data_IF_176560544241
#
_entry.id   IF_176560544241
#
_cell.length_a   1.000
_cell.length_b   1.000
_cell.length_c   1.000
_cell.angle_alpha   90.00
_cell.angle_beta   90.00
_cell.angle_gamma   90.00
#
_symmetry.space_group_name_H-M   'P 1'
#
loop_
_entity.id
_entity.type
_entity.pdbx_description
1 polymer ?
#
# COMPACT_ATOMS: atom_id res chain seq x y z
N UNK A 1 -0.68 -6.93 13.16
CA UNK A 1 -0.01 -7.57 13.50
C UNK A 1 -0.61 -9.01 13.20
N UNK A 2 0.61 -9.64 13.02
CA UNK A 2 0.40 -10.76 11.97
C UNK A 2 0.45 -11.83 13.30
N UNK A 3 -0.44 -13.26 13.44
CA UNK A 3 0.17 -14.37 14.40
C UNK A 3 1.39 -15.18 13.97
N UNK A 4 2.06 -16.04 14.53
CA UNK A 4 3.50 -17.33 13.83
C UNK A 4 2.77 -17.70 12.89
N UNK A 5 1.70 -18.49 13.47
CA UNK A 5 1.02 -19.15 12.81
C UNK A 5 0.79 -19.03 11.16
N UNK A 6 0.45 -18.15 10.78
CA UNK A 6 0.24 -17.41 9.50
C UNK A 6 1.12 -17.74 8.81
N UNK A 7 1.53 -18.21 7.68
CA UNK A 7 2.52 -18.51 6.68
C UNK A 7 2.89 -17.29 6.02
N UNK A 8 2.21 -16.29 5.90
CA UNK A 8 2.35 -15.35 4.70
C UNK A 8 3.91 -14.54 5.55
N UNK A 9 4.35 -14.23 4.35
CA UNK A 9 5.63 -13.30 5.14
C UNK A 9 6.08 -12.17 4.04
N UNK A 10 7.09 -11.34 4.72
CA UNK A 10 7.41 -10.09 3.41
C UNK A 10 7.77 -11.05 2.68
N UNK A 11 8.19 -10.42 0.76
CA UNK A 11 8.87 -10.78 -0.22
C UNK A 11 10.05 -10.44 -0.47
N UNK A 12 11.14 -11.03 -0.35
CA UNK A 12 11.97 -10.83 -0.72
C UNK A 12 12.43 -10.13 -1.62
N UNK A 13 13.53 -8.96 -1.50
CA UNK A 13 13.63 -7.87 -2.60
C UNK A 13 12.50 -6.74 -2.62
N UNK A 14 11.57 -7.02 -1.95
CA UNK A 14 9.99 -5.92 -2.37
C UNK A 14 10.61 -5.12 -0.93
N UNK A 15 11.32 -4.02 -1.59
CA UNK A 15 11.38 -2.22 -0.85
C UNK A 15 10.16 -1.52 -0.63
N UNK A 16 9.30 -1.54 -1.51
CA UNK A 16 8.25 -0.58 -1.60
C UNK A 16 7.03 -1.26 -1.47
N UNK A 17 6.15 -0.97 -0.67
CA UNK A 17 4.59 -1.67 -0.63
C UNK A 17 4.76 -2.88 0.07
N UNK A 18 5.58 -3.54 0.70
CA UNK A 18 5.53 -4.27 1.31
C UNK A 18 4.91 -5.20 2.55
N UNK A 19 4.69 -4.27 2.99
CA UNK A 19 3.29 -4.23 4.04
C UNK A 19 2.33 -4.15 3.30
N UNK A 20 1.83 -3.67 2.88
CA UNK A 20 0.44 -3.74 1.74
C UNK A 20 0.46 -5.21 0.95
N UNK A 21 1.42 -5.69 0.61
CA UNK A 21 1.61 -6.95 0.20
C UNK A 21 1.37 -8.04 0.79
N UNK A 22 1.79 -7.84 2.38
CA UNK A 22 1.84 -8.78 3.00
C UNK A 22 0.47 -8.80 3.25
N UNK A 23 -0.53 -8.27 4.08
CA UNK A 23 -1.61 -7.67 4.58
C UNK A 23 -2.75 -8.01 2.95
N UNK A 24 -2.45 -7.80 1.85
CA UNK A 24 -3.34 -8.64 0.74
C UNK A 24 -2.93 -9.96 0.90
N UNK A 25 -2.28 -10.46 0.83
CA UNK A 25 -1.60 -11.90 1.09
C UNK A 25 -2.68 -12.64 2.20
N UNK A 26 -2.34 -12.07 3.41
CA UNK A 26 -3.00 -12.58 4.63
C UNK A 26 -4.55 -12.57 3.89
N UNK A 27 -5.00 -11.42 3.58
CA UNK A 27 -6.65 -11.73 3.22
C UNK A 27 -6.90 -12.84 2.42
N UNK A 28 -6.10 -12.53 1.24
CA UNK A 28 -6.63 -13.59 0.17
C UNK A 28 -6.27 -14.98 0.93
N UNK A 29 -5.32 -15.46 2.16
CA UNK A 29 -5.13 -16.97 2.22
C UNK A 29 -6.54 -17.12 2.96
N UNK A 30 -7.82 -16.08 3.21
CA UNK A 30 -8.96 -16.69 3.79
C UNK A 30 -8.77 -16.67 5.63
N UNK A 31 -7.90 -16.37 5.87
CA UNK A 31 -7.78 -16.45 7.44
C UNK A 31 -8.22 -14.97 8.05
N UNK A 32 -9.25 -15.06 8.85
CA UNK A 32 -9.75 -14.07 9.72
C UNK A 32 -9.03 -13.08 10.68
N UNK A 33 -9.63 -12.02 9.56
CA UNK A 33 -8.58 -10.89 9.56
C UNK A 33 -9.59 -9.31 11.05
N UNK A 34 -9.14 -8.54 11.70
CA UNK A 34 -9.43 -8.12 12.71
C UNK A 34 -9.36 -6.82 11.87
N UNK A 35 -9.53 -5.53 12.33
CA UNK A 35 -9.82 -4.30 12.33
C UNK A 35 -9.79 -3.94 13.52
N UNK A 36 -8.76 -3.12 14.87
CA UNK A 36 -8.97 -2.59 16.08
C UNK A 36 -9.10 -1.26 15.85
N UNK A 37 -10.09 -0.46 16.56
CA UNK A 37 -10.35 1.01 16.87
C UNK A 37 -9.82 1.18 17.73
N UNK A 38 -8.33 1.41 17.86
CA UNK A 38 -7.63 1.20 19.34
C UNK A 38 -6.05 2.18 18.31
N UNK A 39 -5.70 3.49 18.79
CA UNK A 39 -4.75 3.88 17.95
C UNK A 39 -3.49 3.30 18.94
N UNK A 40 -3.01 2.61 18.01
CA UNK A 40 -1.84 1.21 18.26
C UNK A 40 -0.67 2.36 17.89
N UNK A 41 -0.52 3.26 17.45
CA UNK A 41 0.95 4.40 16.87
C UNK A 41 0.92 5.64 17.06
N UNK A 42 1.61 6.42 17.13
CA UNK A 42 1.34 7.97 16.89
C UNK A 42 2.84 8.02 16.21
N UNK A 43 2.42 9.16 14.87
CA UNK A 43 3.78 9.43 13.74
C UNK A 43 4.17 11.18 14.51
N UNK A 44 5.12 11.27 14.81
CA UNK A 44 5.65 12.65 14.92
C UNK A 44 6.52 13.01 13.87
N UNK A 45 6.43 12.66 12.60
CA UNK A 45 6.92 13.00 11.46
C UNK A 45 5.99 13.79 10.36
N UNK A 46 6.43 15.03 10.19
CA UNK A 46 5.70 15.51 8.66
C UNK A 46 5.45 14.40 7.76
N UNK A 47 4.55 14.30 7.01
CA UNK A 47 3.76 13.35 6.03
C UNK A 47 4.36 13.69 5.24
N UNK A 48 4.70 14.92 4.23
CA UNK A 48 5.65 15.09 3.51
C UNK A 48 6.84 16.20 3.25
N UNK A 49 7.86 15.83 2.74
CA UNK A 49 9.06 16.81 3.08
C UNK A 49 10.11 16.09 3.63
N UNK A 50 9.41 14.41 4.51
CA UNK A 50 10.45 13.93 5.48
C UNK A 50 11.79 13.19 4.07
N UNK A 51 12.57 13.14 4.45
CA UNK A 51 13.00 12.07 3.63
C UNK A 51 13.40 10.66 4.02
N UNK A 52 13.14 9.77 3.14
CA UNK A 52 12.58 8.51 3.18
C UNK A 52 11.98 7.82 2.24
N UNK A 53 11.13 6.60 2.01
CA UNK A 53 10.70 5.56 1.19
C UNK A 53 9.76 6.79 0.51
N UNK A 54 8.88 7.71 1.59
CA UNK A 54 7.96 8.17 1.13
C UNK A 54 8.20 9.65 0.30
N UNK A 55 8.98 9.64 -0.24
CA UNK A 55 9.42 10.76 -0.99
C UNK A 55 9.46 10.47 -2.00
N UNK A 56 9.39 8.58 -2.70
CA UNK A 56 9.38 8.40 -3.71
C UNK A 56 8.06 7.85 -4.10
N UNK A 57 7.22 8.88 -4.58
CA UNK A 57 5.85 8.61 -4.41
C UNK A 57 5.62 7.67 -5.79
N UNK A 58 6.43 8.20 -6.99
CA UNK A 58 6.11 7.21 -8.06
C UNK A 58 6.73 5.27 -8.21
N UNK A 59 7.23 5.40 -7.45
CA UNK A 59 8.22 4.03 -6.93
C UNK A 59 7.04 3.73 -6.17
N UNK A 60 6.79 4.04 -4.86
CA UNK A 60 5.76 3.02 -4.36
C UNK A 60 4.45 3.21 -4.77
N UNK A 61 3.92 3.53 -6.30
CA UNK A 61 2.48 4.06 -6.80
C UNK A 61 2.91 2.42 -8.10
N UNK A 62 4.28 2.66 -8.59
CA UNK A 62 4.49 1.22 -9.10
C UNK A 62 4.34 -0.07 -8.85
N UNK A 63 5.21 -0.07 -7.24
CA UNK A 63 4.90 -1.12 -6.10
C UNK A 63 3.60 -1.57 -6.04
N UNK A 64 3.03 -0.55 -5.43
CA UNK A 64 1.51 -0.89 -5.51
C UNK A 64 0.38 -1.41 -7.09
N UNK A 65 0.86 -1.01 -7.81
CA UNK A 65 0.16 -1.54 -9.25
C UNK A 65 0.76 -3.27 -9.54
N UNK A 66 1.72 -3.22 -9.26
CA UNK A 66 2.31 -4.58 -9.11
C UNK A 66 2.00 -5.59 -8.30
N UNK A 67 1.81 -5.11 -6.95
CA UNK A 67 1.12 -5.37 -5.97
C UNK A 67 0.05 -6.56 -6.37
N UNK A 68 -1.36 -5.96 -7.21
CA UNK A 68 -2.28 -5.90 -7.63
C UNK A 68 -2.14 -7.06 -8.80
N UNK A 69 -1.31 -6.94 -9.51
CA UNK A 69 -0.85 -8.22 -11.01
C UNK A 69 -0.15 -9.56 -10.04
N UNK A 70 0.05 -9.47 -9.27
CA UNK A 70 0.36 -10.81 -8.66
C UNK A 70 -0.16 -11.03 -8.38
N UNK A 71 -1.02 -10.36 -7.07
CA UNK A 71 -2.69 -11.01 -6.63
C UNK A 71 -3.36 -11.65 -7.33
N UNK A 72 -3.54 -10.55 -8.94
CA UNK A 72 -4.10 -12.05 -10.17
C UNK A 72 -3.78 -13.11 -10.38
N UNK A 73 -2.33 -13.18 -10.34
CA UNK A 73 -1.70 -14.21 -10.74
C UNK A 73 -1.73 -15.18 -10.18
N UNK A 74 -1.75 -14.71 -8.45
CA UNK A 74 -1.80 -15.69 -7.40
C UNK A 74 -3.39 -16.31 -7.38
N UNK A 75 -4.59 -16.15 -8.19
CA UNK A 75 -5.81 -16.10 -8.39
C UNK A 75 -6.80 -15.76 -7.19
N UNK A 76 -6.30 -14.44 -6.72
CA UNK A 76 -6.89 -14.25 -5.11
C UNK A 76 -8.21 -13.00 -6.16
N UNK A 77 -7.78 -12.52 -7.14
CA UNK A 77 -8.62 -11.45 -7.83
C UNK A 77 -8.68 -11.97 -9.16
N UNK A 78 -9.81 -11.59 -9.55
CA UNK A 78 -10.51 -11.71 -11.21
C UNK A 78 -9.95 -10.58 -11.66
N UNK A 79 -10.08 -10.33 -12.94
CA UNK A 79 -9.73 -9.43 -13.96
C UNK A 79 -10.80 -8.28 -14.07
N UNK A 80 -12.12 -8.22 -13.23
CA UNK A 80 -12.68 -6.88 -13.50
C UNK A 80 -12.12 -6.18 -12.37
N UNK A 81 -12.10 -6.77 -11.13
CA UNK A 81 -11.76 -6.66 -9.82
C UNK A 81 -10.47 -6.20 -9.96
N UNK A 82 -9.47 -5.97 -10.09
CA UNK A 82 -7.98 -5.85 -10.87
C UNK A 82 -7.85 -4.49 -11.70
N UNK A 83 -9.11 -4.60 -12.71
CA UNK A 83 -8.80 -3.00 -13.31
C UNK A 83 -9.81 -2.11 -12.55
N UNK A 84 -10.23 -2.30 -11.37
CA UNK A 84 -11.50 -1.14 -10.66
C UNK A 84 -10.07 -0.97 -9.30
N UNK A 85 -9.51 -1.83 -9.27
CA UNK A 85 -8.76 -1.44 -8.37
C UNK A 85 -7.04 -0.75 -8.62
N UNK A 86 -6.78 -1.10 -9.87
CA UNK A 86 -6.07 -0.02 -10.94
C UNK A 86 -6.16 1.12 -11.17
N UNK A 87 -7.86 1.27 -11.75
CA UNK A 87 -8.31 2.67 -11.46
C UNK A 87 -8.65 3.60 -9.98
N UNK A 88 -8.81 2.61 -9.06
CA UNK A 88 -8.51 3.41 -8.07
C UNK A 88 -7.62 3.57 -7.35
N UNK A 89 -5.84 3.11 -7.28
CA UNK A 89 -5.29 3.68 -6.96
C UNK A 89 -4.51 4.65 -7.71
N UNK A 90 -5.12 4.74 -9.02
CA UNK A 90 -4.23 6.10 -9.87
C UNK A 90 -5.20 7.41 -9.67
N UNK A 91 -6.04 6.62 -9.58
CA UNK A 91 -7.00 8.09 -8.79
C UNK A 91 -6.94 8.77 -7.27
N UNK A 92 -5.98 7.82 -6.58
CA UNK A 92 -5.94 8.01 -5.20
C UNK A 92 -4.23 8.56 -5.41
N UNK A 93 -3.47 8.12 -6.52
CA UNK A 93 -2.37 8.24 -6.88
C UNK A 93 -2.41 10.20 -7.32
N UNK A 94 -3.28 10.52 -7.86
CA UNK A 94 -3.70 11.45 -8.30
C UNK A 94 -3.94 12.96 -7.84
N UNK A 95 -4.74 11.97 -6.47
CA UNK A 95 -5.64 12.85 -5.43
C UNK A 95 -4.10 13.51 -4.30
N UNK A 96 -3.21 12.14 -4.27
CA UNK A 96 -2.08 12.33 -3.56
C UNK A 96 -1.30 13.89 -4.12
N UNK A 97 -0.89 13.66 -5.09
CA UNK A 97 -0.19 14.53 -6.18
C UNK A 97 -0.56 15.79 -6.18
N UNK A 98 -2.21 15.98 -5.97
CA UNK A 98 -2.25 17.09 -5.60
C UNK A 98 -2.48 17.92 -4.69
N UNK A 99 -2.80 17.12 -3.81
CA UNK A 99 -2.47 17.79 -2.33
C UNK A 99 -0.58 17.98 -1.81
N UNK A 100 0.45 16.76 -2.47
CA UNK A 100 1.70 17.53 -1.92
C UNK A 100 2.27 18.43 -3.42
N UNK A 101 1.58 18.82 -4.15
CA UNK A 101 2.02 20.29 -4.96
C UNK A 101 1.16 21.67 -4.47
N UNK A 102 0.27 21.31 -4.22
CA UNK A 102 -0.42 22.44 -3.23
C UNK A 102 0.59 22.79 -1.64
N UNK A 103 0.84 21.38 -1.21
CA UNK A 103 1.63 21.24 0.02
C UNK A 103 3.09 22.19 -0.26
N UNK A 104 3.35 22.12 -0.96
CA UNK A 104 5.24 22.41 -1.87
C UNK A 104 4.72 23.82 -2.20
N UNK A 105 3.87 24.34 -3.00
CA UNK A 105 3.20 25.62 -3.01
C UNK A 105 3.36 26.94 -1.93
N UNK A 106 2.60 26.24 -0.55
CA UNK A 106 2.65 26.48 0.33
C UNK A 106 4.04 26.63 1.19
N UNK A 107 4.92 25.83 1.20
CA UNK A 107 5.96 25.66 2.03
C UNK A 107 7.64 26.92 1.01
N UNK A 108 7.02 27.52 0.38
CA UNK A 108 7.68 28.37 -0.44
C UNK A 108 7.34 30.02 -0.38
#
# INVERSE_FOLDING_TARGET
MIKRDIGSRFIDGQRYMEDHMLWLRVVCSGVSAVKLPLALAAIYKDQFGATGLSSRLWLMELSDLENYRRLHQEGCISRPQLAALLGYSLLKFMRRLVIYWGYLRWKK
#
